data_IF_704242074122
#
_entry.id   IF_704242074122
#
_cell.length_a   1.000
_cell.length_b   1.000
_cell.length_c   1.000
_cell.angle_alpha   90.00
_cell.angle_beta   90.00
_cell.angle_gamma   90.00
#
_symmetry.space_group_name_H-M   'P 1'
#
loop_
_entity.id
_entity.type
_entity.pdbx_description
1 polymer ?
#
# COMPACT_ATOMS: atom_id res chain seq x y z
N UNK A 1 -9.83 9.19 -8.56
CA UNK A 1 -9.62 10.21 -7.29
C UNK A 1 -8.08 9.37 -6.18
N UNK A 2 -6.76 10.47 -5.86
CA UNK A 2 -6.30 10.30 -5.01
C UNK A 2 -6.85 10.15 -3.42
N UNK A 3 -6.84 9.13 -2.70
CA UNK A 3 -6.76 8.56 -1.50
C UNK A 3 -5.58 8.83 -0.28
N UNK A 4 -4.60 9.03 -0.80
CA UNK A 4 -3.42 9.05 -0.19
C UNK A 4 -1.75 9.93 -0.50
N UNK A 5 -1.28 10.24 0.08
CA UNK A 5 -0.09 10.99 -0.27
C UNK A 5 1.04 10.50 0.06
N UNK A 6 2.01 10.62 0.00
CA UNK A 6 3.28 9.67 0.55
C UNK A 6 3.97 11.45 0.83
N UNK A 7 4.33 11.38 2.23
CA UNK A 7 4.91 12.86 3.13
C UNK A 7 5.86 13.09 2.89
N UNK A 8 6.87 12.26 2.32
CA UNK A 8 8.31 13.06 2.13
C UNK A 8 8.60 13.40 0.65
N UNK A 9 7.73 12.10 -0.29
CA UNK A 9 7.92 12.31 -1.80
C UNK A 9 6.60 13.25 -2.64
N UNK A 10 5.52 13.48 -1.39
CA UNK A 10 4.67 14.96 -2.46
C UNK A 10 3.82 14.08 -3.14
N UNK A 11 4.05 12.61 -3.68
CA UNK A 11 3.16 11.29 -5.02
C UNK A 11 1.75 11.22 -4.26
N UNK A 12 1.02 11.27 -5.02
CA UNK A 12 -0.73 10.83 -4.61
C UNK A 12 -0.94 9.38 -4.89
N UNK A 13 -1.65 8.58 -4.25
CA UNK A 13 -1.69 7.60 -4.60
C UNK A 13 -3.32 7.17 -4.50
N UNK A 14 -3.82 6.24 -4.90
CA UNK A 14 -4.93 6.00 -4.57
C UNK A 14 -5.38 4.45 -4.15
N UNK A 15 -5.38 4.37 -3.12
CA UNK A 15 -5.36 2.69 -2.48
C UNK A 15 -6.75 2.14 -3.05
N UNK A 16 -6.55 0.90 -3.63
CA UNK A 16 -7.64 0.10 -4.12
C UNK A 16 -7.93 -0.81 -3.17
N UNK A 17 -7.02 -1.50 -2.23
CA UNK A 17 -7.83 -2.07 -1.43
C UNK A 17 -6.43 -3.10 -0.68
N UNK A 18 -6.97 -3.30 0.35
CA UNK A 18 -5.87 -4.26 1.15
C UNK A 18 -6.17 -6.02 0.78
N UNK A 19 -5.42 -6.59 0.21
CA UNK A 19 -5.13 -8.01 -0.02
C UNK A 19 -3.96 -8.83 1.14
N UNK A 20 -3.92 -10.23 0.44
CA UNK A 20 -3.08 -11.15 1.58
C UNK A 20 -1.96 -11.76 0.17
N UNK A 21 -0.86 -11.73 0.75
CA UNK A 21 0.39 -12.56 -0.02
C UNK A 21 -0.32 -13.46 -0.53
N UNK A 22 -0.22 -14.63 -1.55
CA UNK A 22 -0.46 -15.75 -1.63
C UNK A 22 1.57 -16.64 -2.29
N UNK A 23 2.32 -16.79 -1.57
CA UNK A 23 3.82 -17.43 -2.00
C UNK A 23 4.12 -18.63 -1.64
N UNK A 24 4.56 -19.36 -2.50
CA UNK A 24 5.14 -20.81 -1.51
C UNK A 24 6.14 -20.83 -1.02
N UNK A 25 7.67 -19.90 -1.75
CA UNK A 25 8.44 -19.87 -1.51
C UNK A 25 9.44 -18.68 -1.07
N UNK A 26 8.55 -17.56 -1.25
CA UNK A 26 8.95 -16.29 -1.00
C UNK A 26 9.02 -16.18 0.73
N UNK A 27 10.23 -15.37 0.99
CA UNK A 27 10.94 -15.21 2.54
C UNK A 27 11.30 -14.00 2.05
N UNK A 28 11.63 -13.75 3.78
CA UNK A 28 11.92 -12.34 4.18
C UNK A 28 12.79 -12.93 5.64
N UNK A 29 14.07 -12.25 5.64
CA UNK A 29 14.63 -12.42 6.88
C UNK A 29 14.47 -11.07 7.68
N UNK A 30 13.79 -10.99 9.02
CA UNK A 30 13.33 -10.71 10.15
C UNK A 30 13.65 -10.91 11.05
N UNK A 31 14.45 -10.14 11.89
CA UNK A 31 14.78 -10.65 13.44
C UNK A 31 16.21 -11.37 13.69
N UNK A 32 16.55 -11.67 12.01
CA UNK A 32 17.80 -12.30 12.31
C UNK A 32 16.94 -14.11 12.06
N UNK A 33 15.29 -14.11 11.71
CA UNK A 33 15.28 -15.57 11.21
C UNK A 33 14.50 -15.36 9.62
N UNK A 34 14.52 -15.86 8.52
CA UNK A 34 13.60 -16.46 7.57
C UNK A 34 12.24 -16.51 7.97
N UNK A 35 11.39 -15.75 7.46
CA UNK A 35 9.64 -15.84 7.54
C UNK A 35 9.29 -15.89 6.42
N UNK A 36 8.51 -16.83 6.19
CA UNK A 36 7.59 -16.94 5.25
C UNK A 36 6.52 -15.45 4.92
N UNK A 37 6.44 -14.59 3.60
CA UNK A 37 5.43 -13.70 3.58
C UNK A 37 3.82 -14.39 3.03
N UNK A 38 3.77 -15.82 2.96
CA UNK A 38 2.66 -16.55 2.64
C UNK A 38 1.55 -15.37 3.88
N UNK A 39 0.06 -15.37 3.08
CA UNK A 39 -0.61 -15.08 3.95
C UNK A 39 -0.85 -13.31 4.55
N UNK A 40 0.53 -12.90 4.59
CA UNK A 40 0.31 -11.34 4.70
C UNK A 40 -0.38 -10.52 4.17
N UNK A 41 -0.37 -9.71 4.97
CA UNK A 41 -1.39 -8.62 4.36
C UNK A 41 -0.99 -7.40 4.03
N UNK A 42 -1.52 -6.86 2.81
CA UNK A 42 -0.79 -6.43 1.55
C UNK A 42 -1.90 -4.74 1.53
N UNK A 43 -0.87 -3.53 1.16
CA UNK A 43 -1.62 -2.81 0.39
C UNK A 43 -1.53 -2.32 -1.27
N UNK A 44 -2.79 -2.87 -1.47
CA UNK A 44 -2.63 -2.67 -3.53
C UNK A 44 -2.90 -1.01 -3.81
N UNK A 45 -2.38 -0.32 -4.19
CA UNK A 45 -2.15 1.56 -4.66
C UNK A 45 -1.67 1.77 -6.30
N UNK A 46 -2.26 2.78 -6.85
CA UNK A 46 -2.10 2.89 -7.74
C UNK A 46 -1.31 4.61 -8.16
N UNK A 47 -0.29 4.80 -8.40
CA UNK A 47 0.24 6.16 -8.63
C UNK A 47 -1.20 7.03 -9.58
N UNK A 48 -0.62 8.49 -8.85
CA UNK A 48 -2.01 8.88 -9.95
C UNK A 48 -1.30 9.55 -10.99
N UNK A 49 0.19 9.63 -10.65
CA UNK A 49 1.12 10.67 -11.80
C UNK A 49 1.13 8.90 -13.52
N UNK A 50 1.65 8.64 -13.24
CA UNK A 50 2.07 7.80 -13.87
C UNK A 50 1.06 5.88 -14.11
N UNK A 51 0.14 6.16 -12.95
CA UNK A 51 -0.68 4.75 -13.06
C UNK A 51 0.10 3.22 -13.02
N UNK A 52 0.95 3.27 -12.15
CA UNK A 52 2.09 1.95 -12.11
C UNK A 52 1.25 1.44 -10.79
N UNK A 53 0.78 0.56 -10.34
CA UNK A 53 0.69 -0.68 -9.56
C UNK A 53 1.48 -0.86 -8.60
N UNK A 54 1.40 -0.52 -7.48
CA UNK A 54 2.36 -0.58 -6.19
C UNK A 54 1.60 -1.73 -4.87
N UNK A 55 2.83 -3.11 -4.63
CA UNK A 55 2.34 -3.84 -3.30
C UNK A 55 3.18 -3.59 -2.43
N UNK A 56 2.63 -3.67 -1.03
CA UNK A 56 3.60 -3.30 0.07
C UNK A 56 2.98 -3.95 1.22
N UNK A 57 3.95 -4.50 2.18
CA UNK A 57 3.37 -4.97 3.89
C UNK A 57 2.27 -3.80 3.92
N UNK A 58 1.10 -3.88 4.87
CA UNK A 58 0.49 -2.66 4.84
C UNK A 58 0.56 -2.54 6.15
N UNK A 59 1.38 -2.76 7.59
CA UNK A 59 1.72 -2.35 8.20
C UNK A 59 2.97 -1.26 7.86
N UNK A 60 3.59 -1.08 6.42
CA UNK A 60 4.88 -0.13 6.11
C UNK A 60 3.61 1.02 5.20
N UNK A 61 2.44 0.66 4.78
CA UNK A 61 1.65 1.68 4.47
C UNK A 61 1.06 2.59 5.89
N UNK A 62 0.60 1.63 6.28
CA UNK A 62 0.04 2.56 7.76
C UNK A 62 1.15 3.20 9.26
N UNK A 63 2.06 2.75 8.75
CA UNK A 63 3.18 3.47 9.49
C UNK A 63 3.20 5.20 9.55
N UNK A 64 2.53 6.09 8.82
CA UNK A 64 2.40 7.33 9.00
C UNK A 64 3.36 7.76 7.81
N UNK A 65 3.76 6.82 6.55
CA UNK A 65 4.69 7.31 5.43
C UNK A 65 3.15 8.37 4.75
N UNK A 66 2.49 7.76 4.51
CA UNK A 66 1.30 8.19 3.82
C UNK A 66 0.37 9.27 4.67
N UNK A 67 -0.56 10.26 4.39
CA UNK A 67 -1.71 10.74 4.79
C UNK A 67 -2.69 10.51 4.06
N UNK A 68 -3.97 10.32 4.89
CA UNK A 68 -5.13 9.94 4.25
C UNK A 68 -5.94 11.30 3.73
N UNK A 69 -5.77 11.00 2.40
CA UNK A 69 -6.48 12.65 1.49
C UNK A 69 -8.41 12.27 2.05
N UNK A 70 -9.16 13.77 2.24
CA UNK A 70 -10.34 13.61 1.97
C UNK A 70 -11.17 13.26 0.78
N UNK A 71 -12.02 12.72 0.76
CA UNK A 71 -12.51 12.33 0.01
C UNK A 71 -13.29 13.48 -0.84
N UNK A 72 -12.69 13.99 -2.29
CA UNK A 72 -13.38 14.88 -2.55
C UNK A 72 -14.96 14.64 -2.84
N UNK A 73 -15.18 16.24 -2.41
CA UNK A 73 -16.76 16.22 -1.92
C UNK A 73 -17.31 16.13 -3.77
N UNK A 74 -18.05 15.41 -4.12
CA UNK A 74 -18.46 15.47 -5.78
C UNK A 74 -18.19 13.76 -6.38
N UNK A 75 -18.17 12.55 -5.23
CA UNK A 75 -18.61 10.92 -5.57
C UNK A 75 -20.05 10.80 -4.75
N UNK A 76 -21.05 11.07 -4.80
CA UNK A 76 -22.41 10.68 -4.66
C UNK A 76 -22.98 10.82 -6.17
N UNK A 77 -23.00 9.01 -6.60
CA UNK A 77 -24.15 8.89 -7.88
C UNK A 77 -24.87 7.75 -7.09
#
# INVERSE_FOLDING_TARGET
MPTHRHKKRGTEYALIGIGKMQADNWQVSRDGFDQSIDMEEVAIYRSVDDGAIWVRPREEFEDGRFVTLPASPGASE
#
